data_IF_803656476324
#
_entry.id   IF_803656476324
#
_cell.length_a   1.000
_cell.length_b   1.000
_cell.length_c   1.000
_cell.angle_alpha   90.00
_cell.angle_beta   90.00
_cell.angle_gamma   90.00
#
_symmetry.space_group_name_H-M   'P 1'
#
loop_
_entity.id
_entity.type
_entity.pdbx_description
1 polymer ?
#
# COMPACT_ATOMS: atom_id res chain seq x y z
N UNK A 1 -4.40 2.62 -21.73
CA UNK A 1 -5.03 3.64 -21.01
C UNK A 1 -3.98 5.01 -21.03
N UNK A 2 -3.10 5.66 -21.53
CA UNK A 2 -2.47 6.49 -22.12
C UNK A 2 -3.04 8.00 -22.47
N UNK A 3 -4.07 7.48 -23.17
CA UNK A 3 -4.85 8.69 -24.64
C UNK A 3 -6.13 9.25 -24.15
N UNK A 4 -6.67 8.93 -22.96
CA UNK A 4 -7.85 10.10 -22.33
C UNK A 4 -7.38 11.01 -21.17
N UNK A 5 -6.32 10.41 -21.15
CA UNK A 5 -5.64 12.02 -20.51
C UNK A 5 -5.71 13.08 -20.87
N UNK A 6 -4.76 13.43 -21.79
CA UNK A 6 -4.43 14.76 -22.81
C UNK A 6 -5.76 15.59 -22.93
N UNK A 7 -7.35 15.11 -22.94
CA UNK A 7 -8.68 15.64 -23.17
C UNK A 7 -8.97 16.12 -22.32
N UNK A 8 -9.17 15.68 -20.55
CA UNK A 8 -9.65 16.75 -19.42
C UNK A 8 -8.72 17.59 -19.34
N UNK A 9 -7.50 17.53 -19.38
CA UNK A 9 -6.41 18.47 -18.86
C UNK A 9 -7.22 19.64 -20.37
N UNK A 10 -7.24 20.12 -21.12
CA UNK A 10 -7.46 20.70 -22.39
C UNK A 10 -8.39 21.26 -22.32
N UNK A 11 -9.86 21.03 -21.51
CA UNK A 11 -10.74 20.69 -21.26
C UNK A 11 -11.26 21.68 -20.24
N UNK A 12 -10.44 21.66 -19.30
CA UNK A 12 -10.51 22.57 -17.63
C UNK A 12 -9.40 23.82 -17.66
N UNK A 13 -8.58 23.99 -19.02
CA UNK A 13 -7.99 25.00 -19.07
C UNK A 13 -8.83 26.23 -20.09
N UNK A 14 -9.92 25.91 -20.46
CA UNK A 14 -10.54 26.33 -21.19
C UNK A 14 -12.08 26.71 -21.61
N UNK A 15 -12.31 26.87 -19.94
CA UNK A 15 -13.87 27.11 -19.64
C UNK A 15 -14.44 28.55 -20.39
N UNK A 16 -14.55 28.67 -21.68
CA UNK A 16 -15.63 29.74 -21.99
C UNK A 16 -16.05 30.45 -21.28
N UNK A 17 -16.17 31.58 -20.27
CA UNK A 17 -17.12 32.30 -19.98
C UNK A 17 -18.75 31.66 -21.14
N UNK A 18 -19.68 30.98 -20.16
CA UNK A 18 -20.57 30.25 -20.87
C UNK A 18 -21.65 31.54 -21.14
N UNK A 19 -21.40 32.05 -22.34
CA UNK A 19 -21.35 33.47 -22.74
C UNK A 19 -22.42 33.47 -24.33
N UNK A 20 -23.21 32.29 -24.32
CA UNK A 20 -24.09 31.88 -25.23
C UNK A 20 -25.63 33.16 -24.76
N UNK A 21 -25.70 33.24 -25.98
CA UNK A 21 -27.09 34.52 -26.33
C UNK A 21 -28.15 33.90 -26.73
N UNK A 22 -28.19 32.64 -27.02
CA UNK A 22 -28.94 31.37 -27.21
C UNK A 22 -29.13 30.77 -26.32
N UNK A 23 -30.45 30.23 -24.97
CA UNK A 23 -30.63 29.88 -23.60
C UNK A 23 -30.56 28.44 -24.28
N UNK A 24 -30.70 28.02 -25.50
CA UNK A 24 -31.06 26.54 -25.85
C UNK A 24 -29.67 26.21 -26.55
N UNK A 25 -28.64 26.87 -27.45
CA UNK A 25 -27.26 26.64 -26.84
C UNK A 25 -26.21 26.59 -25.37
N UNK A 26 -26.69 27.28 -24.69
CA UNK A 26 -26.35 27.34 -23.26
C UNK A 26 -26.63 26.18 -22.70
N UNK A 27 -27.93 25.78 -22.74
CA UNK A 27 -28.38 24.69 -22.01
C UNK A 27 -27.89 22.93 -22.61
N UNK A 28 -27.96 23.26 -24.21
CA UNK A 28 -27.00 21.67 -24.81
C UNK A 28 -25.72 21.94 -24.30
N UNK A 29 -24.47 22.99 -24.14
CA UNK A 29 -23.59 23.02 -23.58
C UNK A 29 -22.97 22.86 -22.12
N UNK A 30 -23.58 23.23 -21.41
CA UNK A 30 -24.22 22.51 -20.10
C UNK A 30 -23.77 21.34 -20.02
N UNK A 31 -24.27 20.76 -20.53
CA UNK A 31 -25.34 19.35 -20.81
C UNK A 31 -24.11 18.49 -21.12
N UNK A 32 -23.30 18.83 -21.87
CA UNK A 32 -21.91 18.31 -23.14
C UNK A 32 -21.39 18.05 -21.58
N UNK A 33 -20.87 19.29 -21.05
CA UNK A 33 -19.57 19.81 -20.16
C UNK A 33 -19.61 18.88 -19.22
N UNK A 34 -21.02 18.62 -18.47
CA UNK A 34 -21.37 17.88 -17.66
C UNK A 34 -21.17 16.28 -17.72
N UNK A 35 -21.00 16.08 -19.08
CA UNK A 35 -21.22 14.51 -19.93
C UNK A 35 -19.38 14.52 -19.79
N UNK A 36 -18.76 15.45 -20.18
CA UNK A 36 -17.32 15.46 -20.48
C UNK A 36 -16.68 15.06 -19.10
N UNK A 37 -17.02 15.39 -17.99
CA UNK A 37 -16.35 15.46 -16.70
C UNK A 37 -16.57 13.74 -16.19
N UNK A 38 -17.53 13.11 -16.80
CA UNK A 38 -17.31 11.17 -17.00
C UNK A 38 -18.46 11.05 -15.69
N UNK A 39 -18.89 9.70 -15.84
CA UNK A 39 -20.33 9.27 -15.45
C UNK A 39 -19.74 9.20 -13.75
N UNK A 40 -21.08 9.21 -13.08
CA UNK A 40 -20.96 8.80 -11.73
C UNK A 40 -19.38 7.79 -11.07
N UNK A 41 -19.80 6.74 -11.64
CA UNK A 41 -18.45 5.78 -11.50
C UNK A 41 -16.97 6.45 -11.11
N UNK A 42 -17.07 7.47 -12.44
CA UNK A 42 -15.75 8.01 -12.21
C UNK A 42 -15.37 8.85 -11.41
N UNK A 43 -15.78 9.40 -10.09
CA UNK A 43 -15.78 10.02 -9.14
C UNK A 43 -15.87 9.13 -7.85
N UNK A 44 -17.14 8.22 -7.64
CA UNK A 44 -17.38 7.42 -6.96
C UNK A 44 -16.13 6.96 -6.35
N UNK A 45 -16.02 6.90 -4.79
CA UNK A 45 -15.02 5.59 -4.52
C UNK A 45 -15.72 4.20 -4.26
N UNK A 46 -15.85 2.91 -4.77
CA UNK A 46 -16.13 1.84 -4.05
C UNK A 46 -16.18 1.31 -2.98
N UNK A 47 -16.75 0.70 -2.02
CA UNK A 47 -16.45 0.05 -0.45
C UNK A 47 -15.93 -0.91 -1.07
N UNK A 48 -15.48 -1.79 -2.55
CA UNK A 48 -14.39 -2.96 -2.05
C UNK A 48 -12.78 -2.24 -2.07
N UNK A 49 -12.15 -3.04 -1.77
CA UNK A 49 -10.79 -3.13 -1.27
C UNK A 49 -9.93 -3.46 -2.94
N UNK A 50 -9.38 -2.74 -3.59
CA UNK A 50 -8.41 -3.19 -4.63
C UNK A 50 -6.72 -3.53 -4.06
N UNK A 51 -7.12 -3.99 -3.23
CA UNK A 51 -6.10 -4.97 -2.45
C UNK A 51 -5.11 -3.90 -1.58
N UNK A 52 -3.84 -4.60 -0.70
CA UNK A 52 -2.68 -3.77 -0.42
C UNK A 52 -1.59 -2.86 -1.62
N UNK A 53 -1.56 -1.54 -1.22
CA UNK A 53 -0.91 -0.66 -1.97
C UNK A 53 -1.69 0.16 -3.04
N UNK A 54 -3.03 -0.10 -2.95
CA UNK A 54 -3.80 -0.01 -4.27
C UNK A 54 -4.81 1.05 -3.66
N UNK A 55 -4.88 1.03 -2.45
CA UNK A 55 -6.37 1.69 -1.89
C UNK A 55 -6.27 3.09 -2.14
N UNK A 56 -4.85 4.12 -1.67
CA UNK A 56 -4.40 5.08 -1.67
C UNK A 56 -4.19 5.77 -2.98
N UNK A 57 -3.54 5.57 -3.90
CA UNK A 57 -3.33 5.78 -5.73
C UNK A 57 -4.75 6.08 -5.81
N UNK A 58 -6.13 5.06 -6.12
CA UNK A 58 -7.88 5.00 -6.42
C UNK A 58 -8.10 6.11 -5.41
N UNK A 59 -8.52 5.98 -4.35
CA UNK A 59 -8.77 7.64 -3.52
C UNK A 59 -8.65 8.83 -4.06
N UNK A 60 -7.39 8.90 -3.87
CA UNK A 60 -6.65 10.39 -4.61
C UNK A 60 -6.72 10.76 -6.14
N UNK A 61 -6.83 9.63 -6.89
CA UNK A 61 -7.66 9.45 -8.43
C UNK A 61 -8.77 10.45 -8.37
N UNK A 62 -10.03 9.33 -7.59
CA UNK A 62 -11.26 9.54 -7.59
C UNK A 62 -12.12 11.08 -6.82
N UNK A 63 -10.67 11.49 -5.77
CA UNK A 63 -10.83 12.70 -4.86
C UNK A 63 -10.65 13.57 -6.12
N UNK A 64 -9.74 13.50 -6.85
CA UNK A 64 -9.29 14.79 -7.97
C UNK A 64 -10.55 14.84 -8.77
N UNK A 65 -10.91 13.74 -9.58
CA UNK A 65 -11.76 13.78 -10.14
C UNK A 65 -13.37 14.44 -9.50
N UNK A 66 -13.64 14.48 -8.10
CA UNK A 66 -14.79 15.44 -7.23
C UNK A 66 -14.72 16.26 -7.45
N UNK A 67 -13.25 16.62 -7.19
CA UNK A 67 -13.14 18.25 -7.12
C UNK A 67 -13.31 18.76 -7.99
N UNK A 68 -13.10 18.42 -9.34
CA UNK A 68 -13.56 18.92 -10.85
C UNK A 68 -14.95 19.12 -11.09
N UNK A 69 -15.99 18.13 -10.62
CA UNK A 69 -16.58 17.52 -10.85
C UNK A 69 -17.85 18.58 -9.81
N UNK A 70 -17.35 19.01 -8.42
CA UNK A 70 -17.83 19.90 -7.47
C UNK A 70 -17.62 21.56 -8.51
N UNK A 71 -16.65 21.85 -8.57
CA UNK A 71 -16.54 22.86 -9.36
C UNK A 71 -16.86 23.32 -10.62
N UNK A 72 -17.87 22.44 -11.66
CA UNK A 72 -17.95 22.55 -12.04
C UNK A 72 -19.72 22.86 -11.71
N UNK A 73 -20.07 22.16 -10.64
CA UNK A 73 -21.36 22.17 -10.06
C UNK A 73 -21.50 23.53 -9.62
N UNK A 74 -20.98 23.66 -8.79
CA UNK A 74 -20.90 25.00 -7.96
C UNK A 74 -20.76 26.22 -9.37
N UNK A 75 -20.57 25.94 -10.44
CA UNK A 75 -20.78 27.25 -11.52
C UNK A 75 -22.00 26.97 -12.28
N UNK A 76 -23.03 25.76 -12.48
CA UNK A 76 -23.42 25.10 -13.13
C UNK A 76 -25.06 25.53 -12.25
N UNK A 77 -24.88 25.40 -11.22
CA UNK A 77 -25.87 25.37 -9.94
C UNK A 77 -26.77 26.58 -10.56
N UNK A 78 -26.04 27.91 -10.09
CA UNK A 78 -27.02 29.33 -9.96
C UNK A 78 -27.28 29.24 -11.57
N UNK A 79 -26.16 29.10 -12.49
CA UNK A 79 -26.44 29.32 -13.88
C UNK A 79 -28.08 28.22 -14.25
N UNK A 80 -27.95 27.46 -14.17
CA UNK A 80 -29.18 26.36 -14.05
C UNK A 80 -30.74 27.12 -13.53
N UNK A 81 -30.47 27.55 -12.33
CA UNK A 81 -32.00 28.34 -11.84
C UNK A 81 -31.99 29.87 -12.47
N UNK A 82 -31.19 30.19 -12.94
CA UNK A 82 -31.82 31.99 -13.62
C UNK A 82 -31.94 31.06 -14.88
N UNK A 83 -31.17 30.51 -15.97
CA UNK A 83 -31.97 29.64 -16.98
C UNK A 83 -33.57 29.05 -17.05
N UNK A 84 -33.87 28.27 -15.47
CA UNK A 84 -34.96 27.65 -15.55
C UNK A 84 -35.99 29.03 -15.19
N UNK A 85 -35.85 30.23 -14.23
CA UNK A 85 -36.57 31.17 -14.26
C UNK A 85 -36.75 31.89 -15.48
N UNK A 86 -35.87 31.86 -16.51
CA UNK A 86 -35.96 32.93 -18.22
C UNK A 86 -37.20 31.41 -18.74
N UNK A 87 -36.91 30.39 -18.80
CA UNK A 87 -37.72 29.39 -19.72
C UNK A 87 -37.95 28.93 -19.27
N UNK A 88 -38.53 28.18 -17.91
CA UNK A 88 -39.35 27.36 -17.45
C UNK A 88 -38.63 26.00 -17.05
N UNK A 89 -39.01 25.38 -16.11
CA UNK A 89 -38.37 24.06 -15.92
C UNK A 89 -39.07 22.70 -15.78
N UNK A 90 -40.50 22.98 -16.73
CA UNK A 90 -41.42 21.91 -16.65
C UNK A 90 -41.29 21.74 -18.88
N UNK A 91 -41.49 20.47 -18.78
CA UNK A 91 -41.64 20.03 -20.64
C UNK A 91 -42.58 21.00 -21.34
N UNK A 92 -43.33 21.75 -20.85
CA UNK A 92 -44.77 22.07 -21.22
C UNK A 92 -44.19 23.28 -21.93
N UNK A 93 -43.70 24.08 -20.74
CA UNK A 93 -42.78 25.43 -20.83
C UNK A 93 -41.39 25.38 -21.84
N UNK A 94 -40.96 24.48 -22.19
CA UNK A 94 -39.29 24.46 -23.22
C UNK A 94 -40.41 23.75 -24.35
N UNK A 95 -41.49 23.70 -24.66
CA UNK A 95 -42.23 23.33 -26.11
C UNK A 95 -43.06 24.66 -26.37
N UNK A 96 -43.34 25.53 -25.16
CA UNK A 96 -43.86 27.03 -25.56
C UNK A 96 -42.85 27.69 -25.81
N UNK A 97 -41.91 27.92 -25.36
CA UNK A 97 -40.61 28.79 -25.38
C UNK A 97 -39.57 28.67 -27.21
N UNK A 98 -39.64 26.93 -26.77
CA UNK A 98 -38.66 26.66 -27.90
C UNK A 98 -39.37 26.17 -29.49
N UNK A 99 -40.40 25.28 -29.37
CA UNK A 99 -41.34 24.89 -29.95
C UNK A 99 -41.03 23.40 -29.54
N UNK A 100 -41.48 22.33 -29.73
CA UNK A 100 -41.42 20.93 -29.68
C UNK A 100 -40.07 20.28 -29.98
N UNK A 101 -39.54 20.43 -30.84
CA UNK A 101 -38.44 19.60 -31.14
C UNK A 101 -36.95 20.07 -30.16
N UNK A 102 -36.90 21.04 -30.33
CA UNK A 102 -36.00 22.24 -29.14
C UNK A 102 -36.33 21.99 -28.08
N UNK A 103 -37.21 22.27 -27.85
CA UNK A 103 -38.42 22.04 -26.57
C UNK A 103 -37.84 20.55 -25.76
N UNK A 104 -37.84 19.63 -25.99
CA UNK A 104 -37.80 18.08 -26.03
C UNK A 104 -36.00 18.20 -25.60
N UNK A 105 -34.92 18.62 -26.76
CA UNK A 105 -33.54 18.70 -26.42
C UNK A 105 -32.90 19.75 -25.20
N UNK A 106 -33.98 20.84 -24.75
CA UNK A 106 -33.52 21.43 -23.81
C UNK A 106 -33.94 20.94 -22.68
N UNK A 107 -35.56 20.65 -22.63
CA UNK A 107 -35.69 19.40 -21.52
C UNK A 107 -34.16 18.18 -21.24
N UNK A 108 -34.42 17.53 -21.97
CA UNK A 108 -33.06 16.57 -22.24
C UNK A 108 -31.71 16.54 -21.08
N UNK A 109 -31.40 18.19 -21.70
CA UNK A 109 -30.01 19.27 -21.24
C UNK A 109 -30.28 19.05 -19.78
N UNK A 110 -31.29 19.60 -19.33
CA UNK A 110 -31.96 20.29 -18.19
C UNK A 110 -31.76 19.35 -17.23
N UNK A 111 -32.46 17.98 -17.37
CA UNK A 111 -32.36 17.17 -16.80
C UNK A 111 -30.99 16.07 -16.45
N UNK A 112 -30.48 16.30 -17.55
CA UNK A 112 -28.58 16.05 -17.46
C UNK A 112 -27.87 16.80 -16.53
N UNK A 113 -28.01 18.38 -16.73
CA UNK A 113 -27.05 19.05 -15.61
C UNK A 113 -28.02 18.97 -14.08
N UNK A 114 -29.13 19.08 -13.80
CA UNK A 114 -30.02 18.43 -12.59
C UNK A 114 -29.30 17.09 -11.75
N UNK A 115 -29.05 16.26 -12.78
CA UNK A 115 -29.18 15.18 -12.25
C UNK A 115 -27.45 15.22 -11.99
N UNK A 116 -26.79 15.50 -12.98
CA UNK A 116 -25.26 15.64 -12.58
C UNK A 116 -24.81 16.48 -11.67
N UNK A 117 -25.43 17.66 -10.68
CA UNK A 117 -25.39 18.27 -9.71
C UNK A 117 -25.49 17.58 -8.55
N UNK A 118 -27.03 16.99 -8.47
CA UNK A 118 -26.95 16.16 -7.23
C UNK A 118 -26.56 14.86 -7.43
N UNK A 119 -26.16 14.12 -8.54
CA UNK A 119 -25.01 13.49 -8.01
C UNK A 119 -23.62 14.02 -7.25
N UNK A 120 -23.22 14.67 -7.84
CA UNK A 120 -21.93 15.30 -7.67
C UNK A 120 -21.93 15.75 -5.85
N UNK A 121 -22.94 16.60 -5.52
CA UNK A 121 -23.42 16.39 -4.26
C UNK A 121 -23.49 15.52 -3.22
N UNK A 122 -24.15 14.54 -3.87
CA UNK A 122 -24.20 13.45 -2.98
C UNK A 122 -23.11 12.75 -2.78
N UNK A 123 -22.00 12.72 -3.76
CA UNK A 123 -20.96 12.00 -3.87
C UNK A 123 -20.28 12.07 -2.83
N UNK A 124 -19.50 13.49 -2.32
CA UNK A 124 -18.86 13.84 -1.33
C UNK A 124 -19.12 13.40 -0.24
N UNK A 125 -19.94 13.09 0.66
CA UNK A 125 -20.39 12.29 2.09
C UNK A 125 -20.32 10.89 1.89
N UNK A 126 -20.82 10.42 0.68
CA UNK A 126 -21.07 9.25 0.47
C UNK A 126 -19.26 8.24 0.12
N UNK A 127 -18.57 9.15 -0.82
CA UNK A 127 -16.94 8.85 -0.91
C UNK A 127 -16.77 8.82 0.36
N UNK A 128 -16.64 9.98 1.15
CA UNK A 128 -16.03 10.06 2.88
C UNK A 128 -16.15 8.45 3.57
N UNK A 129 -17.60 8.31 3.53
CA UNK A 129 -17.97 7.24 4.58
C UNK A 129 -17.29 6.36 3.72
N UNK A 130 -17.74 5.48 2.59
CA UNK A 130 -16.98 4.13 1.53
C UNK A 130 -15.48 4.47 1.99
N UNK A 131 -14.58 5.11 2.00
CA UNK A 131 -13.70 5.94 2.67
C UNK A 131 -13.40 5.43 4.30
N UNK A 132 -14.07 5.88 5.04
CA UNK A 132 -14.27 5.63 6.50
C UNK A 132 -14.23 3.79 6.42
N UNK A 133 -15.32 3.10 5.74
CA UNK A 133 -15.58 1.77 5.87
C UNK A 133 -14.33 1.12 5.08
N UNK A 134 -13.37 1.38 4.54
CA UNK A 134 -12.76 0.84 4.03
C UNK A 134 -11.51 0.32 5.20
N UNK A 135 -11.44 1.95 5.81
CA UNK A 135 -10.22 2.37 6.20
C UNK A 135 -10.46 0.99 8.33
N UNK A 136 -12.13 0.87 8.24
CA UNK A 136 -12.71 0.43 10.07
C UNK A 136 -12.20 -1.10 9.33
N UNK A 137 -12.35 -1.68 7.90
CA UNK A 137 -11.72 -3.23 7.25
C UNK A 137 -10.96 -3.55 7.43
N UNK A 138 -9.83 -2.84 6.24
CA UNK A 138 -8.52 -2.88 6.68
C UNK A 138 -7.68 -2.76 7.15
N UNK A 139 -8.10 -1.72 8.36
CA UNK A 139 -6.63 -1.50 9.01
C UNK A 139 -7.50 -1.69 10.79
N UNK A 140 -8.76 -2.06 11.21
CA UNK A 140 -9.33 -1.88 12.10
C UNK A 140 -9.92 -3.03 12.85
N UNK A 141 -10.76 -3.71 11.98
CA UNK A 141 -11.24 -5.23 12.18
C UNK A 141 -10.43 -6.14 12.43
N UNK A 142 -9.64 -6.83 13.62
CA UNK A 142 -9.35 -7.76 13.95
C UNK A 142 -9.50 -9.02 13.20
N UNK A 143 -10.72 -9.41 13.46
CA UNK A 143 -11.26 -10.71 12.68
C UNK A 143 -10.67 -10.70 10.89
N UNK A 144 -11.18 -9.09 10.14
CA UNK A 144 -10.52 -9.15 8.71
C UNK A 144 -9.34 -8.98 8.80
N UNK A 145 -8.34 -8.14 9.59
CA UNK A 145 -6.98 -8.54 9.32
C UNK A 145 -6.35 -9.95 9.80
N UNK A 146 -7.03 -10.86 10.72
CA UNK A 146 -6.00 -12.41 10.92
C UNK A 146 -6.59 -13.16 9.60
N UNK A 147 -7.63 -12.69 8.96
CA UNK A 147 -7.93 -13.68 7.71
C UNK A 147 -6.83 -13.06 6.77
N UNK A 148 -5.87 -12.60 6.94
CA UNK A 148 -4.60 -12.27 5.47
C UNK A 148 -3.79 -13.02 5.96
N UNK A 149 -2.89 -13.01 4.92
CA UNK A 149 -1.76 -13.67 5.01
C UNK A 149 -0.78 -12.70 6.51
N UNK A 150 0.49 -13.76 6.68
CA UNK A 150 0.55 -12.72 7.77
C UNK A 150 1.74 -11.71 7.53
N UNK A 151 2.53 -12.07 6.51
CA UNK A 151 3.15 -10.88 5.70
C UNK A 151 2.34 -9.67 4.90
N UNK A 152 1.38 -9.36 5.03
CA UNK A 152 0.51 -8.57 4.21
C UNK A 152 -0.65 -8.10 5.66
N UNK A 153 -0.34 -8.49 6.63
CA UNK A 153 -1.04 -8.19 7.59
C UNK A 153 -0.62 -6.59 8.04
N UNK A 154 0.40 -6.38 8.38
CA UNK A 154 1.53 -4.50 8.99
C UNK A 154 0.78 -3.83 7.86
N UNK A 155 1.32 -4.23 6.32
CA UNK A 155 0.86 -3.47 5.36
C UNK A 155 -0.46 -2.79 5.30
N UNK A 156 -1.67 -3.62 5.00
CA UNK A 156 -3.24 -3.58 5.07
C UNK A 156 -3.10 -2.69 6.31
N UNK A 157 -2.97 -2.89 7.13
CA UNK A 157 -2.98 -1.56 8.11
C UNK A 157 -2.54 -0.07 7.57
N UNK A 158 -1.16 -0.14 7.52
CA UNK A 158 -0.16 0.79 6.94
C UNK A 158 -1.16 1.72 5.88
N UNK A 159 -1.68 0.90 4.87
CA UNK A 159 -2.40 1.18 3.78
C UNK A 159 -3.44 1.88 3.86
N UNK A 160 -3.80 1.14 4.96
CA UNK A 160 -5.80 2.11 5.26
C UNK A 160 -5.23 3.01 6.42
N UNK A 161 -3.91 3.33 7.16
CA UNK A 161 -4.02 4.73 7.64
C UNK A 161 -3.00 6.00 6.72
N UNK A 162 -2.80 5.28 5.71
CA UNK A 162 -2.63 6.20 4.37
C UNK A 162 -3.79 6.69 3.64
N UNK A 163 -4.75 5.93 3.49
CA UNK A 163 -6.23 5.80 3.25
C UNK A 163 -7.04 7.29 4.19
N UNK A 164 -7.31 6.95 5.70
CA UNK A 164 -7.20 7.47 6.46
C UNK A 164 -7.32 8.95 6.43
N UNK A 165 -6.01 9.37 6.03
CA UNK A 165 -5.02 10.97 5.59
C UNK A 165 -5.98 11.95 4.85
N UNK A 166 -7.18 11.08 4.00
CA UNK A 166 -7.64 11.21 2.97
C UNK A 166 -9.33 11.36 2.90
N UNK A 167 -9.70 10.63 4.07
CA UNK A 167 -11.58 10.29 4.08
C UNK A 167 -12.28 11.74 4.16
N UNK A 168 -11.68 12.70 5.36
CA UNK A 168 -12.05 14.28 4.98
C UNK A 168 -12.30 14.58 4.12
N UNK A 169 -11.19 14.71 3.46
CA UNK A 169 -11.19 15.56 1.96
C UNK A 169 -12.30 15.75 0.91
N UNK A 170 -13.19 14.00 1.07
CA UNK A 170 -13.93 14.22 0.23
C UNK A 170 -15.14 14.94 0.78
N UNK A 171 -15.55 14.83 1.87
CA UNK A 171 -16.33 16.13 2.07
C UNK A 171 -15.76 16.88 3.52
N UNK A 172 -15.43 17.70 3.04
CA UNK A 172 -14.35 19.19 4.56
C UNK A 172 -15.55 19.79 5.26
N UNK A 173 -16.41 19.61 4.49
CA UNK A 173 -17.18 20.68 5.08
C UNK A 173 -18.41 20.22 6.30
N UNK A 174 -18.51 18.61 6.24
CA UNK A 174 -18.98 17.73 7.18
C UNK A 174 -18.45 17.52 8.67
N UNK A 175 -19.22 17.79 9.33
CA UNK A 175 -18.61 17.59 10.71
C UNK A 175 -18.41 16.52 11.26
N UNK A 176 -19.38 15.76 10.97
CA UNK A 176 -19.57 13.79 11.08
C UNK A 176 -18.39 13.26 10.73
N UNK A 177 -18.59 13.69 9.24
CA UNK A 177 -17.40 13.26 8.36
C UNK A 177 -15.97 13.23 9.01
N UNK A 178 -15.67 14.66 9.42
CA UNK A 178 -14.17 14.90 10.02
C UNK A 178 -14.26 14.40 11.55
N UNK A 179 -15.28 14.44 11.98
CA UNK A 179 -15.03 13.52 13.68
C UNK A 179 -14.83 11.91 13.51
N UNK A 180 -15.34 12.04 12.62
CA UNK A 180 -15.33 10.10 12.24
C UNK A 180 -13.71 9.40 11.92
N UNK A 181 -13.57 10.13 10.66
CA UNK A 181 -12.16 10.42 10.14
C UNK A 181 -11.23 10.66 11.17
N UNK A 182 -11.30 11.34 12.12
CA UNK A 182 -10.10 11.97 13.36
C UNK A 182 -10.16 10.84 14.21
N UNK A 183 -11.75 10.21 14.25
CA UNK A 183 -11.29 8.64 15.15
C UNK A 183 -10.46 7.73 14.96
N UNK A 184 -10.26 7.68 13.35
CA UNK A 184 -9.37 6.21 12.89
C UNK A 184 -8.32 6.20 13.31
N UNK A 185 -7.25 7.32 13.29
CA UNK A 185 -5.42 7.48 13.37
C UNK A 185 -5.30 6.64 15.18
N UNK A 186 -5.83 7.02 16.29
CA UNK A 186 -5.62 6.07 17.31
C UNK A 186 -5.68 4.55 17.52
N UNK A 187 -7.04 4.40 16.47
CA UNK A 187 -7.43 3.28 16.49
C UNK A 187 -6.49 2.20 15.57
N UNK A 188 -6.01 2.79 14.50
CA UNK A 188 -5.03 2.10 13.81
C UNK A 188 -3.65 2.11 14.20
N UNK A 189 -3.33 3.38 15.12
CA UNK A 189 -2.24 2.94 15.91
C UNK A 189 -2.58 2.05 16.55
N UNK A 190 -3.19 1.90 17.40
CA UNK A 190 -3.62 0.86 18.58
C UNK A 190 -3.03 -0.48 17.44
N UNK A 191 -3.84 -0.71 16.67
CA UNK A 191 -3.53 -1.71 15.69
C UNK A 191 -1.95 -2.07 15.49
N UNK A 192 -1.16 -1.19 15.01
CA UNK A 192 -0.36 -1.49 14.23
C UNK A 192 1.03 -1.33 15.72
N UNK A 193 0.17 -1.30 17.30
CA UNK A 193 1.28 -1.58 18.69
C UNK A 193 1.21 -2.69 18.61
N UNK A 194 -0.26 -3.36 18.08
CA UNK A 194 -0.32 -5.09 18.69
C UNK A 194 0.50 -5.52 18.04
N UNK A 195 0.57 -5.30 16.62
CA UNK A 195 1.74 -6.37 16.13
C UNK A 195 3.15 -6.20 16.10
N UNK A 196 3.42 -4.98 16.88
CA UNK A 196 4.70 -4.61 17.18
C UNK A 196 4.70 -5.41 18.42
N UNK A 197 3.90 -5.40 19.38
CA UNK A 197 4.26 -6.44 20.50
C UNK A 197 3.93 -7.98 19.96
N UNK A 198 3.14 -8.40 19.17
CA UNK A 198 3.08 -9.29 18.65
C UNK A 198 4.83 -10.40 18.26
N UNK A 199 5.12 -9.05 17.10
CA UNK A 199 7.07 -9.63 16.80
C UNK A 199 8.05 -9.38 18.09
N UNK A 200 7.61 -8.07 18.53
CA UNK A 200 8.45 -8.42 20.09
C UNK A 200 8.22 -9.67 20.90
N UNK A 201 7.12 -10.09 21.08
CA UNK A 201 7.10 -11.41 21.47
C UNK A 201 7.80 -13.04 21.27
N UNK A 202 7.61 -12.91 19.91
CA UNK A 202 8.13 -13.58 19.17
C UNK A 202 9.57 -13.80 18.85
N UNK A 203 10.17 -12.44 19.14
CA UNK A 203 11.61 -12.45 18.89
C UNK A 203 12.17 -12.48 20.67
N UNK A 204 11.76 -12.48 21.31
CA UNK A 204 11.73 -12.42 22.84
C UNK A 204 11.26 -13.97 23.41
N UNK A 205 10.48 -14.70 22.71
CA UNK A 205 10.25 -16.23 22.71
C UNK A 205 11.89 -17.15 22.52
N UNK A 206 11.98 -16.39 21.45
CA UNK A 206 13.53 -16.73 20.26
C UNK A 206 14.97 -17.12 21.12
N UNK A 207 15.70 -17.72 21.61
CA UNK A 207 16.97 -17.74 21.96
C UNK A 207 18.01 -18.40 20.60
N UNK A 208 19.17 -17.25 21.05
CA UNK A 208 20.38 -17.61 20.62
C UNK A 208 20.95 -18.92 21.02
N UNK A 209 21.68 -20.60 20.14
CA UNK A 209 21.94 -21.05 20.47
C UNK A 209 23.80 -21.42 20.65
N UNK A 210 23.73 -21.31 22.11
CA UNK A 210 25.60 -21.22 22.08
C UNK A 210 26.31 -22.50 20.74
N UNK A 211 27.37 -22.54 20.88
CA UNK A 211 28.47 -23.59 20.47
C UNK A 211 27.91 -25.70 21.31
N UNK A 212 27.87 -26.32 20.26
CA UNK A 212 27.59 -27.42 21.09
C UNK A 212 29.09 -27.68 21.49
N UNK A 213 28.76 -27.81 23.27
CA UNK A 213 29.29 -28.73 24.09
C UNK A 213 30.83 -29.66 23.61
N UNK A 214 29.77 -30.23 23.19
CA UNK A 214 30.61 -31.77 22.33
C UNK A 214 31.79 -31.52 21.43
N UNK A 215 31.38 -30.18 20.68
CA UNK A 215 32.59 -30.41 19.79
C UNK A 215 33.93 -30.05 20.00
N UNK A 216 34.83 -30.58 19.52
CA UNK A 216 36.32 -30.54 19.73
C UNK A 216 36.23 -29.22 19.30
N UNK A 217 37.17 -27.89 19.84
CA UNK A 217 37.72 -26.88 18.88
C UNK A 217 36.77 -26.10 18.95
N UNK A 218 35.34 -25.98 18.98
CA UNK A 218 34.01 -25.11 19.05
C UNK A 218 34.31 -24.11 18.46
N UNK A 219 34.74 -23.27 19.65
CA UNK A 219 34.69 -21.96 19.61
C UNK A 219 36.26 -21.20 18.56
N UNK A 220 37.18 -22.40 18.51
CA UNK A 220 38.29 -21.42 17.31
C UNK A 220 37.76 -22.03 15.92
N UNK A 221 36.78 -23.25 15.88
CA UNK A 221 35.99 -23.14 14.82
C UNK A 221 34.86 -21.83 14.45
N UNK A 222 34.18 -21.54 15.16
CA UNK A 222 33.17 -20.76 15.67
C UNK A 222 33.64 -18.99 14.76
N UNK A 223 34.97 -18.78 15.12
CA UNK A 223 36.14 -17.58 15.05
C UNK A 223 36.86 -17.63 13.92
N UNK A 224 37.14 -18.90 13.01
CA UNK A 224 37.21 -18.78 11.69
C UNK A 224 36.13 -19.27 10.55
N UNK A 225 34.93 -19.12 11.01
CA UNK A 225 33.96 -19.16 10.12
C UNK A 225 33.23 -17.88 9.98
N UNK A 226 33.53 -17.18 11.32
CA UNK A 226 33.36 -15.89 11.33
C UNK A 226 34.20 -14.77 10.46
N UNK A 227 35.82 -15.41 10.52
CA UNK A 227 36.86 -14.85 10.22
C UNK A 227 35.92 -14.93 8.47
N UNK A 228 36.13 -16.10 7.91
CA UNK A 228 35.53 -16.14 6.75
C UNK A 228 34.40 -15.33 6.19
N UNK A 229 32.93 -15.66 6.75
CA UNK A 229 31.85 -14.85 6.43
C UNK A 229 32.14 -13.63 6.45
N UNK A 230 33.05 -13.07 7.51
CA UNK A 230 33.25 -11.33 7.75
C UNK A 230 34.00 -10.79 6.28
N UNK A 231 34.76 -11.66 5.49
CA UNK A 231 35.32 -11.27 4.19
C UNK A 231 34.50 -11.44 2.90
N UNK A 232 33.58 -12.21 3.40
CA UNK A 232 32.78 -12.68 2.14
C UNK A 232 32.06 -11.71 1.30
N UNK A 233 31.95 -11.60 0.09
CA UNK A 233 31.17 -10.79 -1.00
C UNK A 233 29.46 -10.82 -0.86
N UNK A 234 28.95 -11.72 -0.53
CA UNK A 234 27.76 -11.69 -0.15
C UNK A 234 27.42 -11.90 1.57
N UNK A 235 28.09 -11.58 2.41
CA UNK A 235 27.66 -11.64 3.82
C UNK A 235 28.76 -10.22 4.07
N UNK A 236 29.71 -10.20 5.03
CA UNK A 236 30.62 -9.23 5.83
C UNK A 236 31.13 -8.01 4.75
N UNK A 237 31.37 -8.47 3.69
CA UNK A 237 31.96 -8.10 2.47
C UNK A 237 30.75 -6.91 1.68
N UNK A 238 29.83 -7.27 2.03
CA UNK A 238 28.38 -6.71 1.13
C UNK A 238 27.81 -5.23 1.26
N UNK A 239 29.09 -4.31 1.05
CA UNK A 239 28.88 -3.03 1.00
C UNK A 239 27.40 -2.39 1.30
N UNK A 240 26.65 -3.17 0.06
CA UNK A 240 25.41 -2.94 -0.43
C UNK A 240 24.24 -2.74 0.73
N UNK A 241 24.41 -4.34 1.32
CA UNK A 241 23.40 -3.95 2.31
C UNK A 241 24.09 -3.88 3.34
N UNK A 242 25.63 -3.60 3.73
CA UNK A 242 26.04 -3.36 5.10
C UNK A 242 25.63 -4.34 5.92
N UNK A 243 26.38 -5.78 5.70
CA UNK A 243 25.69 -6.91 6.53
C UNK A 243 27.01 -7.05 7.45
N UNK A 244 26.61 -7.41 9.06
CA UNK A 244 28.27 -7.22 10.12
C UNK A 244 27.37 -8.58 10.61
N UNK A 245 28.31 -9.23 10.48
CA UNK A 245 28.34 -10.45 11.01
C UNK A 245 28.95 -10.50 13.17
N UNK A 246 27.35 -11.08 13.78
CA UNK A 246 27.45 -10.62 15.22
C UNK A 246 27.81 -12.10 15.61
N UNK A 247 28.25 -12.84 15.75
CA UNK A 247 28.46 -14.14 16.01
C UNK A 247 28.03 -15.43 15.09
N UNK A 248 29.09 -16.52 15.22
CA UNK A 248 28.77 -17.93 15.14
C UNK A 248 28.83 -18.39 16.00
N UNK A 249 27.93 -19.76 15.64
CA UNK A 249 28.03 -20.72 16.73
C UNK A 249 27.91 -22.55 15.85
N UNK A 250 28.55 -23.29 16.72
CA UNK A 250 29.00 -24.61 15.99
C UNK A 250 27.51 -25.64 16.66
N UNK A 251 27.11 -25.87 15.86
CA UNK A 251 25.79 -27.07 16.21
C UNK A 251 25.94 -28.40 16.26
N UNK A 252 26.99 -28.79 15.72
CA UNK A 252 27.10 -30.39 15.32
C UNK A 252 28.35 -30.88 15.16
N UNK A 253 28.89 -31.73 15.32
CA UNK A 253 29.47 -32.60 14.49
C UNK A 253 30.14 -32.74 12.66
N UNK A 254 31.14 -32.62 12.22
CA UNK A 254 31.39 -32.35 10.81
C UNK A 254 30.80 -33.62 10.40
N UNK A 255 30.14 -33.41 8.92
CA UNK A 255 29.53 -34.54 8.23
C UNK A 255 30.22 -34.00 6.73
N UNK A 256 29.88 -35.66 6.01
CA UNK A 256 30.38 -35.81 4.62
C UNK A 256 30.02 -34.59 3.84
N UNK A 257 30.37 -33.75 3.16
CA UNK A 257 29.45 -32.88 2.38
C UNK A 257 29.75 -33.84 0.90
N UNK A 258 30.31 -34.16 0.33
CA UNK A 258 30.91 -34.78 -0.69
C UNK A 258 32.22 -36.15 -0.63
N UNK A 259 31.89 -37.07 -1.95
CA UNK A 259 32.48 -38.20 -1.75
C UNK A 259 32.82 -38.10 -3.20
N UNK A 260 34.52 -38.44 -3.02
CA UNK A 260 35.06 -39.00 -4.47
C UNK A 260 34.73 -40.09 -5.36
N UNK A 261 34.82 -40.36 -6.55
CA UNK A 261 34.35 -41.55 -7.29
C UNK A 261 34.88 -43.52 -6.44
N UNK A 262 35.82 -43.23 -5.44
CA UNK A 262 35.95 -43.94 -4.87
C UNK A 262 35.32 -44.44 -3.17
N UNK A 263 34.31 -43.37 -3.22
CA UNK A 263 33.59 -43.34 -1.99
C UNK A 263 34.41 -42.76 -0.74
N UNK A 264 34.92 -41.93 -1.02
CA UNK A 264 35.93 -41.47 0.29
C UNK A 264 35.47 -40.37 0.58
N UNK A 265 35.14 -39.83 1.27
CA UNK A 265 35.42 -37.95 2.14
C UNK A 265 36.20 -37.21 0.97
N UNK A 266 35.49 -36.18 0.41
CA UNK A 266 35.95 -35.16 -0.46
C UNK A 266 36.20 -34.29 -0.19
N UNK A 267 35.02 -33.41 0.71
CA UNK A 267 34.74 -32.27 1.57
C UNK A 267 33.94 -32.57 2.53
N UNK A 268 33.85 -32.04 3.76
CA UNK A 268 33.64 -31.93 5.33
C UNK A 268 32.10 -30.42 5.15
N UNK A 269 30.81 -30.89 5.98
CA UNK A 269 30.54 -29.69 6.00
C UNK A 269 30.63 -29.54 7.78
N UNK A 270 30.28 -28.37 8.30
CA UNK A 270 30.20 -27.85 9.60
C UNK A 270 29.04 -27.22 9.98
N UNK A 271 28.17 -28.16 10.37
CA UNK A 271 26.82 -27.31 10.67
C UNK A 271 27.10 -25.87 11.66
N UNK A 272 26.60 -24.90 11.10
CA UNK A 272 26.70 -23.62 12.61
C UNK A 272 25.45 -22.71 11.88
N UNK A 273 24.97 -21.61 13.42
CA UNK A 273 24.28 -20.58 13.15
C UNK A 273 24.99 -19.72 13.25
N UNK A 274 24.60 -18.65 12.43
CA UNK A 274 25.40 -17.47 12.42
C UNK A 274 24.21 -16.24 12.24
N UNK A 275 24.42 -15.35 13.28
CA UNK A 275 23.55 -14.21 13.21
C UNK A 275 24.44 -13.05 13.06
N UNK A 276 23.69 -12.15 12.07
CA UNK A 276 23.83 -11.17 11.05
C UNK A 276 22.86 -10.25 11.38
N UNK A 277 23.18 -8.62 11.19
CA UNK A 277 22.52 -7.80 11.13
C UNK A 277 22.63 -6.53 9.57
N UNK A 278 21.78 -6.52 9.16
CA UNK A 278 21.73 -5.59 7.78
C UNK A 278 21.66 -4.63 8.24
N UNK A 279 21.77 -3.11 7.21
CA UNK A 279 20.87 -2.07 7.46
C UNK A 279 19.38 -2.05 7.28
N UNK A 280 18.97 -3.18 6.76
CA UNK A 280 17.49 -2.78 7.03
C UNK A 280 16.70 -3.41 8.21
N UNK A 281 17.59 -4.00 8.96
CA UNK A 281 17.39 -4.60 10.46
C UNK A 281 17.39 -3.44 11.46
N UNK A 282 16.23 -3.27 12.23
CA UNK A 282 16.36 -2.33 13.46
C UNK A 282 17.26 -2.99 14.29
N UNK A 283 18.05 -1.93 15.01
CA UNK A 283 19.77 -1.88 15.93
C UNK A 283 19.40 -3.59 16.52
N UNK A 284 18.15 -3.64 16.88
CA UNK A 284 17.75 -4.62 18.37
C UNK A 284 17.66 -6.13 17.50
N UNK A 285 17.31 -6.08 16.33
CA UNK A 285 17.11 -7.25 15.87
C UNK A 285 18.36 -8.20 15.17
N UNK A 286 18.75 -9.43 15.14
CA UNK A 286 19.67 -10.02 14.45
C UNK A 286 19.11 -11.19 14.28
N UNK A 287 19.33 -11.24 12.82
CA UNK A 287 19.28 -12.42 11.79
C UNK A 287 19.72 -13.89 12.02
N UNK A 288 19.11 -15.06 12.42
CA UNK A 288 20.02 -15.99 12.20
C UNK A 288 19.73 -17.00 11.52
N UNK A 289 20.76 -17.57 10.43
CA UNK A 289 20.62 -18.29 9.55
C UNK A 289 21.32 -19.84 10.03
N UNK A 290 20.59 -21.19 10.02
CA UNK A 290 21.45 -22.00 9.71
C UNK A 290 22.42 -22.44 8.21
N UNK A 291 23.33 -22.33 8.80
CA UNK A 291 24.40 -22.82 7.92
C UNK A 291 24.99 -23.99 8.22
N UNK A 292 25.21 -24.77 6.42
CA UNK A 292 26.35 -25.42 6.30
C UNK A 292 27.86 -24.96 6.03
N UNK A 293 28.90 -25.32 6.50
CA UNK A 293 30.31 -24.56 6.33
C UNK A 293 31.15 -25.69 4.92
N UNK A 294 31.07 -25.61 4.02
CA UNK A 294 32.02 -26.34 3.28
C UNK A 294 33.79 -26.12 3.02
N UNK A 295 34.53 -27.59 3.32
CA UNK A 295 35.53 -27.45 3.12
C UNK A 295 36.33 -27.53 1.67
N UNK A 296 37.19 -27.06 1.21
CA UNK A 296 37.31 -27.28 -0.20
C UNK A 296 38.02 -28.82 -0.20
N UNK A 297 38.19 -29.30 1.01
CA UNK A 297 39.35 -30.35 0.88
C UNK A 297 38.71 -31.64 1.93
N UNK A 298 39.19 -32.89 1.81
CA UNK A 298 38.67 -33.84 3.30
C UNK A 298 39.23 -33.84 4.03
N UNK A 299 39.70 -32.34 4.95
CA UNK A 299 40.20 -32.40 5.91
C UNK A 299 38.98 -31.55 7.09
N UNK A 300 39.38 -31.74 7.96
CA UNK A 300 37.70 -31.20 9.07
C UNK A 300 38.35 -29.68 9.54
N UNK A 301 38.53 -28.82 9.37
CA UNK A 301 39.03 -27.57 9.47
C UNK A 301 38.66 -26.49 8.03
N UNK A 302 39.90 -25.78 8.26
CA UNK A 302 39.69 -24.29 7.77
C UNK A 302 41.14 -24.56 6.47
N UNK A 303 41.08 -23.56 5.80
CA UNK A 303 40.41 -22.71 5.01
C UNK A 303 38.98 -23.71 4.64
N UNK A 304 37.82 -22.48 4.20
CA UNK A 304 36.28 -22.75 3.55
C UNK A 304 36.38 -21.85 2.24
N UNK A 305 35.46 -22.65 1.65
CA UNK A 305 35.44 -22.15 0.20
C UNK A 305 33.62 -21.87 0.04
N UNK A 306 32.93 -22.36 0.66
CA UNK A 306 31.72 -22.01 0.75
C UNK A 306 30.68 -22.53 1.83
N UNK A 307 29.35 -22.31 1.34
CA UNK A 307 28.23 -22.68 2.49
C UNK A 307 26.97 -23.29 1.62
N UNK A 308 26.11 -23.81 2.36
CA UNK A 308 24.92 -24.04 2.30
C UNK A 308 23.76 -23.36 3.18
N UNK A 309 22.96 -23.10 2.36
CA UNK A 309 21.86 -21.91 3.97
C UNK A 309 20.61 -22.73 3.91
N UNK A 310 20.34 -23.07 5.31
CA UNK A 310 19.23 -23.46 5.48
C UNK A 310 17.71 -22.56 6.04
N UNK A 311 17.37 -23.19 7.27
CA UNK A 311 16.47 -21.88 7.70
C UNK A 311 17.07 -20.81 8.12
N UNK A 312 15.97 -19.63 8.65
CA UNK A 312 16.52 -18.72 9.12
C UNK A 312 15.15 -17.66 9.82
N UNK A 313 15.83 -17.42 11.24
CA UNK A 313 14.88 -16.65 11.91
C UNK A 313 15.45 -15.40 12.89
N UNK A 314 14.58 -14.99 13.18
CA UNK A 314 15.23 -13.39 14.02
C UNK A 314 15.26 -13.42 15.60
N UNK A 315 16.48 -13.10 16.28
CA UNK A 315 16.22 -13.05 17.20
C UNK A 315 16.53 -11.70 17.68
N UNK A 316 16.47 -11.25 19.38
CA UNK A 316 16.90 -9.97 19.52
C UNK A 316 18.83 -10.39 19.95
N UNK A 317 19.21 -9.15 19.38
CA UNK A 317 20.58 -8.64 19.04
C UNK A 317 21.32 -8.91 19.96
N UNK A 318 20.69 -8.92 21.26
CA UNK A 318 21.38 -8.36 22.72
C UNK A 318 21.24 -10.04 23.24
N UNK A 319 20.41 -11.14 22.62
CA UNK A 319 21.00 -12.83 23.10
C UNK A 319 22.02 -12.96 22.33
N UNK A 320 22.28 -12.54 21.43
CA UNK A 320 23.28 -13.24 20.48
C UNK A 320 24.94 -13.07 21.43
N UNK A 321 25.17 -13.78 21.55
CA UNK A 321 26.35 -14.23 22.30
C UNK A 321 27.91 -14.67 21.28
#
# INVERSE_FOLDING_TARGET
MKHRFASLALIALCAPCLASADDHAWIAQAAAQAQAIGNRADYELGSDSNGPGSNVPVARQKLQTLRMAQGLARQLKPQLAEWEQRNGSDMGDLYQRFGMDRGDEAWKAQQQVRRFIEAVEAAGPQNARNCIELVETWGVDATYIARLHPTVQVKAVEDARGLASMCDQFAPDDAEVRQAAAALEPRLAATLEQFAELERKALESRDWKPSSAGVAQADALAQAVKQFLSGHPEWGGNQTKGTQVLAVSVQGDWFVAERNLLGQPARWGLPVHVAIRTRAHKPEVAQVYDLSIITPTDRQAAPFEGYWVGDTWMVLASRVK
#
